data_IF_909411056743
#
_entry.id   IF_909411056743
#
_cell.length_a   1.000
_cell.length_b   1.000
_cell.length_c   1.000
_cell.angle_alpha   90.00
_cell.angle_beta   90.00
_cell.angle_gamma   90.00
#
_symmetry.space_group_name_H-M   'P 1'
#
loop_
_entity.id
_entity.type
_entity.pdbx_description
1 polymer ?
#
# COMPACT_ATOMS: atom_id res chain seq x y z
N UNK A 1 15.05 0.87 -20.60
CA UNK A 1 14.29 0.17 -19.97
C UNK A 1 13.79 0.34 -18.49
N UNK A 2 12.75 0.85 -18.27
CA UNK A 2 12.60 0.91 -16.86
C UNK A 2 12.39 -0.49 -16.04
N UNK A 3 13.51 -0.67 -15.47
CA UNK A 3 13.61 -1.57 -14.58
C UNK A 3 12.78 -0.98 -13.43
N UNK A 4 11.63 -1.74 -13.97
CA UNK A 4 11.09 -1.64 -12.76
C UNK A 4 11.06 -2.73 -11.48
N UNK A 5 11.76 -2.28 -10.34
CA UNK A 5 12.15 -3.28 -9.20
C UNK A 5 11.11 -4.43 -8.84
N UNK A 6 12.16 -5.87 -9.01
CA UNK A 6 11.14 -6.90 -9.11
C UNK A 6 9.59 -6.98 -8.10
N UNK A 7 9.78 -5.84 -6.86
CA UNK A 7 8.66 -6.20 -5.75
C UNK A 7 7.95 -4.96 -6.53
N UNK A 8 8.41 -4.10 -7.48
CA UNK A 8 7.13 -2.93 -7.62
C UNK A 8 5.46 -3.20 -7.51
N UNK A 9 5.24 -5.03 -8.16
CA UNK A 9 3.87 -5.53 -8.21
C UNK A 9 3.29 -5.51 -7.06
N UNK A 10 4.14 -5.93 -6.32
CA UNK A 10 3.93 -6.09 -4.86
C UNK A 10 3.68 -4.88 -3.46
N UNK A 11 4.21 -4.10 -4.41
CA UNK A 11 3.84 -2.72 -3.40
C UNK A 11 2.91 -2.12 -3.74
N UNK A 12 2.50 -2.04 -5.01
CA UNK A 12 1.74 -1.88 -6.12
C UNK A 12 0.39 -2.49 -5.61
N UNK A 13 0.29 -3.81 -5.73
CA UNK A 13 -0.83 -4.88 -5.13
C UNK A 13 -1.18 -4.58 -3.69
N UNK A 14 -0.16 -3.75 -2.48
CA UNK A 14 -0.49 -3.79 -1.34
C UNK A 14 -1.45 -2.39 -1.43
N UNK A 15 -0.72 -1.17 -2.01
CA UNK A 15 -1.24 0.20 -1.93
C UNK A 15 -2.83 -0.15 -2.31
N UNK A 16 -2.98 -0.47 -3.77
CA UNK A 16 -4.47 -1.34 -4.17
C UNK A 16 -5.35 -1.40 -2.87
N UNK A 17 -5.00 -2.25 -2.54
CA UNK A 17 -5.68 -2.95 -1.18
C UNK A 17 -6.02 -2.27 0.16
N UNK A 18 -4.64 -1.44 0.21
CA UNK A 18 -5.23 -0.14 1.50
C UNK A 18 -6.05 0.28 1.21
N UNK A 19 -6.19 1.13 -0.27
CA UNK A 19 -7.08 1.75 -0.58
C UNK A 19 -8.32 1.46 -0.89
N UNK A 20 -8.76 0.13 -1.11
CA UNK A 20 -10.14 -0.35 -1.21
C UNK A 20 -10.36 -0.52 0.55
N UNK A 21 -10.16 -0.96 1.47
CA UNK A 21 -10.05 -1.50 2.85
C UNK A 21 -10.29 -0.01 3.22
N UNK A 22 -9.28 1.05 2.56
CA UNK A 22 -10.14 2.34 3.39
C UNK A 22 -11.33 3.26 2.72
N UNK A 23 -11.53 2.70 1.66
CA UNK A 23 -12.38 3.12 1.29
C UNK A 23 -14.06 2.26 1.62
N UNK A 24 -13.99 1.54 2.00
CA UNK A 24 -14.73 0.16 2.94
C UNK A 24 -15.00 0.68 4.10
N UNK A 25 -13.81 0.91 4.80
CA UNK A 25 -13.96 1.58 6.30
C UNK A 25 -14.93 3.27 6.39
N UNK A 26 -14.70 3.92 5.19
CA UNK A 26 -15.07 4.97 5.30
C UNK A 26 -16.69 4.66 4.56
N UNK A 27 -17.19 3.80 3.93
CA UNK A 27 -18.54 3.72 3.73
C UNK A 27 -19.50 3.27 5.15
N UNK A 28 -18.70 2.19 6.13
CA UNK A 28 -19.18 1.51 6.83
C UNK A 28 -19.05 3.03 7.97
N UNK A 29 -18.46 3.91 8.14
CA UNK A 29 -18.24 5.24 9.30
C UNK A 29 -19.46 5.82 8.79
N UNK A 30 -19.60 6.75 7.75
CA UNK A 30 -20.91 6.87 6.68
C UNK A 30 -22.31 6.46 7.04
N UNK A 31 -22.54 5.28 6.42
CA UNK A 31 -23.90 4.11 7.23
C UNK A 31 -23.84 4.40 8.95
N UNK A 32 -22.82 4.37 9.94
CA UNK A 32 -23.14 4.45 10.75
C UNK A 32 -23.45 5.44 11.54
N UNK A 33 -22.44 7.30 10.95
CA UNK A 33 -23.16 8.21 11.08
C UNK A 33 -24.57 8.63 10.68
N UNK A 34 -25.15 8.66 9.95
CA UNK A 34 -26.27 8.39 8.80
C UNK A 34 -27.29 7.68 9.87
N UNK A 35 -27.44 7.04 10.45
CA UNK A 35 -28.44 6.01 11.30
C UNK A 35 -28.33 7.10 12.51
N UNK A 36 -27.35 7.68 13.02
CA UNK A 36 -27.46 8.35 13.82
C UNK A 36 -28.49 9.59 14.38
N UNK A 37 -29.35 9.55 15.57
CA UNK A 37 -29.96 10.51 15.56
C UNK A 37 -29.26 11.98 15.81
N UNK A 38 -29.92 13.07 15.45
CA UNK A 38 -29.09 14.31 15.87
C UNK A 38 -28.78 14.94 16.97
N UNK A 39 -29.09 14.53 17.83
CA UNK A 39 -28.49 14.49 19.61
C UNK A 39 -27.67 13.77 19.95
N UNK A 40 -27.12 12.60 18.96
CA UNK A 40 -26.29 11.44 20.12
C UNK A 40 -25.01 12.16 19.61
N UNK A 41 -24.51 11.88 21.35
CA UNK A 41 -23.10 12.31 21.48
C UNK A 41 -22.01 12.11 20.10
N UNK A 42 -22.64 10.93 19.76
CA UNK A 42 -21.55 10.28 19.46
C UNK A 42 -21.03 10.86 17.86
N UNK A 43 -22.40 11.79 17.54
CA UNK A 43 -22.70 12.00 16.10
C UNK A 43 -21.71 13.13 15.82
N UNK A 44 -20.97 13.25 14.64
CA UNK A 44 -19.42 13.59 14.04
C UNK A 44 -20.11 15.14 13.14
N UNK A 45 -19.61 16.22 13.39
CA UNK A 45 -19.64 17.27 12.79
C UNK A 45 -19.20 16.65 11.67
N UNK A 46 -19.28 17.83 9.82
CA UNK A 46 -19.03 17.30 8.96
C UNK A 46 -17.64 17.28 9.06
N UNK A 47 -17.18 18.69 9.48
CA UNK A 47 -15.53 18.00 9.75
C UNK A 47 -14.54 17.79 10.20
N UNK A 48 -15.12 16.79 11.15
CA UNK A 48 -14.75 15.92 12.00
C UNK A 48 -14.79 14.59 11.16
N UNK A 49 -16.05 14.22 10.37
CA UNK A 49 -16.08 13.02 9.72
C UNK A 49 -15.09 13.26 8.52
N UNK A 50 -14.88 13.96 8.18
CA UNK A 50 -13.98 14.39 7.14
C UNK A 50 -12.18 14.24 7.31
N UNK A 51 -12.05 15.04 8.80
CA UNK A 51 -10.83 14.45 9.42
C UNK A 51 -10.72 12.91 9.40
N UNK A 52 -11.48 12.11 10.14
CA UNK A 52 -11.68 10.68 10.01
C UNK A 52 -11.59 9.96 9.07
N UNK A 53 -11.93 10.43 7.93
CA UNK A 53 -11.77 9.95 6.68
C UNK A 53 -10.61 10.33 6.08
N UNK A 54 -10.07 11.06 6.42
CA UNK A 54 -8.12 11.40 5.53
C UNK A 54 -7.59 10.83 6.77
N UNK A 55 -7.90 10.78 7.97
CA UNK A 55 -6.87 10.03 8.94
C UNK A 55 -6.69 8.06 8.60
N UNK A 56 -7.84 7.67 8.34
CA UNK A 56 -8.15 6.16 7.67
C UNK A 56 -7.64 6.25 6.51
N UNK A 57 -7.41 7.11 5.56
CA UNK A 57 -6.22 6.66 4.03
C UNK A 57 -4.94 6.99 4.64
N UNK A 58 -4.75 7.95 5.35
CA UNK A 58 -3.11 8.10 5.71
C UNK A 58 -2.41 6.79 6.50
N UNK A 59 -3.38 6.30 7.69
CA UNK A 59 -2.90 5.02 8.14
C UNK A 59 -2.75 3.61 7.25
N UNK A 60 -3.80 3.41 6.57
CA UNK A 60 -3.48 2.53 5.85
C UNK A 60 -2.46 2.59 4.31
N UNK A 61 -2.32 3.75 4.41
CA UNK A 61 -1.25 3.86 3.29
C UNK A 61 0.26 3.33 4.04
N UNK A 62 0.52 3.53 5.48
CA UNK A 62 1.61 3.61 5.61
C UNK A 62 2.48 2.13 5.49
N UNK A 63 1.80 1.02 5.27
CA UNK A 63 2.26 -0.36 5.10
C UNK A 63 3.01 -0.18 3.80
N UNK A 64 2.29 0.57 2.70
CA UNK A 64 2.56 0.04 1.19
C UNK A 64 4.13 1.10 0.60
N UNK A 65 3.88 2.44 1.79
CA UNK A 65 5.03 3.01 1.71
C UNK A 65 6.29 2.84 2.97
N UNK A 66 6.24 1.54 3.66
CA UNK A 66 6.87 1.33 4.21
C UNK A 66 7.98 0.09 3.40
N UNK A 67 6.67 -0.97 2.87
CA UNK A 67 7.31 -1.89 1.92
C UNK A 67 7.94 -1.33 1.07
N UNK A 68 7.49 0.09 0.03
CA UNK A 68 8.41 0.76 -1.01
C UNK A 68 9.60 1.29 -0.50
N UNK A 69 10.04 1.58 0.86
CA UNK A 69 11.20 1.88 1.20
C UNK A 69 11.74 0.95 1.68
N UNK A 70 11.16 -0.06 2.14
CA UNK A 70 12.31 -1.34 2.69
C UNK A 70 12.78 -2.42 1.13
N UNK A 71 11.81 -2.35 0.03
CA UNK A 71 12.31 -2.29 -1.31
C UNK A 71 13.12 -1.83 -2.31
N UNK A 72 13.24 0.15 -2.04
CA UNK A 72 14.19 0.86 -2.04
C UNK A 72 15.62 0.38 -1.85
N UNK A 73 15.77 -0.14 -0.68
CA UNK A 73 17.18 -0.60 0.31
C UNK A 73 17.45 -1.79 -0.15
N UNK A 74 16.55 -3.21 -0.97
CA UNK A 74 16.78 -4.44 -1.20
C UNK A 74 17.63 -4.19 -2.53
N UNK A 75 19.27 -5.17 -2.62
CA UNK A 75 19.84 -5.00 -4.17
C UNK A 75 19.11 -5.61 -5.06
N UNK A 76 19.63 -5.09 -6.31
CA UNK A 76 18.52 -5.11 -7.39
C UNK A 76 18.84 -6.81 -7.55
N UNK A 77 17.89 -7.16 -8.51
CA UNK A 77 17.91 -8.43 -8.57
C UNK A 77 18.93 -9.64 -8.89
N UNK A 78 20.16 -8.37 -9.93
CA UNK A 78 21.43 -9.40 -10.36
C UNK A 78 22.24 -9.43 -9.04
N UNK A 79 22.44 -8.10 -8.38
CA UNK A 79 23.20 -8.40 -7.43
C UNK A 79 22.99 -9.14 -6.00
N UNK A 80 21.59 -9.66 -6.26
CA UNK A 80 21.02 -10.60 -5.26
C UNK A 80 21.56 -11.95 -5.78
N UNK A 81 20.90 -12.48 -6.76
CA UNK A 81 21.67 -13.46 -7.59
C UNK A 81 22.76 -13.51 -7.53
N UNK A 82 23.72 -12.62 -7.70
CA UNK A 82 25.11 -12.41 -7.96
C UNK A 82 25.90 -13.19 -6.49
N UNK A 83 24.99 -12.57 -5.32
CA UNK A 83 25.56 -12.92 -3.96
C UNK A 83 25.22 -14.14 -3.26
N UNK A 84 24.08 -14.17 -3.27
CA UNK A 84 23.01 -15.18 -2.84
C UNK A 84 22.77 -16.52 -3.76
N UNK A 85 23.09 -16.68 -4.96
CA UNK A 85 22.41 -17.47 -5.58
C UNK A 85 23.47 -17.73 -6.99
N UNK A 86 25.01 -17.73 -6.91
CA UNK A 86 25.36 -17.76 -7.70
C UNK A 86 25.35 -18.70 -9.02
N UNK A 87 24.95 -19.97 -8.70
CA UNK A 87 24.84 -20.73 -9.46
C UNK A 87 23.50 -20.48 -10.52
N UNK A 88 22.60 -19.66 -10.21
CA UNK A 88 21.81 -18.80 -10.80
C UNK A 88 21.74 -18.07 -11.32
N UNK A 89 23.10 -17.22 -12.00
CA UNK A 89 23.61 -15.97 -12.29
C UNK A 89 23.40 -15.93 -13.77
N UNK A 90 23.46 -17.41 -14.62
CA UNK A 90 23.47 -17.31 -16.31
C UNK A 90 22.05 -16.91 -16.78
N UNK A 91 21.30 -17.00 -15.32
CA UNK A 91 19.06 -16.47 -15.67
C UNK A 91 19.43 -15.16 -16.04
N UNK A 92 20.48 -14.30 -15.86
CA UNK A 92 20.95 -12.58 -16.14
C UNK A 92 21.24 -12.40 -17.17
N UNK A 93 22.29 -14.09 -17.83
CA UNK A 93 23.14 -13.62 -19.16
C UNK A 93 22.38 -13.96 -20.37
N UNK A 94 21.33 -14.80 -19.88
CA UNK A 94 20.23 -14.94 -21.02
C UNK A 94 20.00 -13.85 -21.86
N UNK A 95 20.74 -13.63 -23.18
CA UNK A 95 19.99 -12.00 -23.76
C UNK A 95 18.65 -12.87 -24.29
N UNK A 96 17.77 -11.71 -24.29
CA UNK A 96 16.67 -11.57 -24.41
C UNK A 96 16.19 -12.40 -25.90
N UNK A 97 15.43 -13.53 -25.78
CA UNK A 97 14.38 -14.26 -27.00
C UNK A 97 13.06 -13.02 -27.52
#
# INVERSE_FOLDING_TARGET
YFDLPMHFGMVALTAIVSLILAGMNNCFFFRHQAVLPSQSSLKLSNRNFNFLCLFNYLILQIPPIILACAYAETLNGEQYLREFHPEMAWIMDKMSW
#
